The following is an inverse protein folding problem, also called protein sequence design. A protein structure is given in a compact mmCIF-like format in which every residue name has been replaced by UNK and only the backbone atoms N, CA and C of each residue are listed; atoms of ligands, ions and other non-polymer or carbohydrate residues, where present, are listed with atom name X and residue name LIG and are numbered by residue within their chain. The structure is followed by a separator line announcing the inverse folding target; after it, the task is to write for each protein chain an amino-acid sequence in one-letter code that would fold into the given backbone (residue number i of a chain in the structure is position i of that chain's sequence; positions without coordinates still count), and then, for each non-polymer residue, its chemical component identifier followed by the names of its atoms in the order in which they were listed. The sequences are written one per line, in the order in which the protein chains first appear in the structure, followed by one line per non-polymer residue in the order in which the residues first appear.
data_IF_535243034342
#
_entry.id   IF_535243034342
#
_cell.length_a   1.000
_cell.length_b   1.000
_cell.length_c   1.000
_cell.angle_alpha   90.00
_cell.angle_beta   90.00
_cell.angle_gamma   90.00
#
_symmetry.space_group_name_H-M   'P 1'
#
loop_
_entity.id
_entity.type
_entity.pdbx_description
1 polymer ?
#
# COMPACT_ATOMS: atom_id res chain seq x y z
N UNK A 1 10.12 17.55 9.00
CA UNK A 1 9.55 17.60 7.66
C UNK A 1 8.29 17.16 7.48
N UNK A 2 7.04 18.01 6.68
CA UNK A 2 5.87 17.77 6.82
C UNK A 2 5.63 15.67 5.44
N UNK A 3 4.79 15.51 6.02
CA UNK A 3 5.05 14.21 5.11
C UNK A 3 4.21 14.42 4.15
N UNK A 4 3.71 13.32 2.87
CA UNK A 4 3.37 13.39 1.40
C UNK A 4 2.31 13.89 1.34
N UNK A 5 1.32 13.81 2.36
CA UNK A 5 0.03 14.39 2.70
C UNK A 5 -0.09 15.66 3.24
N UNK A 6 0.71 15.93 3.38
CA UNK A 6 1.07 17.77 4.01
C UNK A 6 1.95 18.20 2.71
N UNK A 7 2.76 17.50 2.48
CA UNK A 7 3.72 18.70 1.44
C UNK A 7 3.49 18.59 -0.40
N UNK A 8 2.79 17.44 -0.50
CA UNK A 8 2.14 16.72 -1.58
C UNK A 8 3.56 16.04 -2.31
N UNK A 9 2.98 15.14 -3.52
CA UNK A 9 3.91 14.36 -4.34
C UNK A 9 4.39 14.96 -5.42
N UNK A 10 5.33 14.80 -6.03
CA UNK A 10 5.76 14.70 -7.33
C UNK A 10 5.12 14.00 -8.15
N UNK A 11 4.27 14.56 -9.00
CA UNK A 11 3.29 13.85 -9.78
C UNK A 11 3.95 12.48 -10.46
N UNK A 12 5.41 12.66 -11.51
CA UNK A 12 6.19 11.67 -11.97
C UNK A 12 6.10 10.50 -10.93
N UNK A 13 6.31 10.76 -9.59
CA UNK A 13 6.26 9.22 -8.66
C UNK A 13 5.58 8.34 -8.67
N UNK A 14 4.03 8.99 -8.27
CA UNK A 14 2.79 8.15 -8.26
C UNK A 14 3.07 7.37 -10.29
N UNK A 15 3.22 8.51 -11.19
CA UNK A 15 3.18 8.00 -12.33
C UNK A 15 4.05 6.51 -13.07
N UNK A 16 5.00 6.67 -12.09
CA UNK A 16 6.28 5.58 -12.35
C UNK A 16 6.19 4.40 -11.71
N UNK A 17 5.49 4.48 -10.56
CA UNK A 17 5.11 3.32 -9.91
C UNK A 17 4.12 2.64 -10.39
N UNK A 18 2.71 3.75 -11.00
CA UNK A 18 1.78 3.08 -11.96
C UNK A 18 2.32 2.49 -13.07
N UNK A 19 2.88 2.96 -13.76
CA UNK A 19 3.59 1.97 -15.41
C UNK A 19 4.62 0.69 -14.55
N UNK A 20 4.91 0.83 -13.31
CA UNK A 20 5.58 -0.53 -12.67
C UNK A 20 4.67 -1.75 -12.54
N UNK A 21 3.01 -1.13 -12.09
CA UNK A 21 1.92 -1.89 -11.65
C UNK A 21 1.69 -2.33 -13.16
N UNK A 22 1.38 -1.07 -14.16
CA UNK A 22 1.16 -1.80 -15.11
C UNK A 22 1.48 -2.76 -16.23
N UNK A 23 2.94 -2.77 -15.64
CA UNK A 23 3.72 -3.66 -16.61
C UNK A 23 3.50 -5.13 -15.58
N UNK A 24 3.57 -5.11 -14.69
CA UNK A 24 3.61 -6.40 -13.49
C UNK A 24 1.85 -7.14 -14.18
N UNK A 25 1.28 -5.83 -14.17
CA UNK A 25 -0.23 -6.35 -14.81
C UNK A 25 -0.55 -7.46 -16.23
N UNK A 26 0.07 -6.59 -16.96
CA UNK A 26 0.48 -6.91 -18.31
C UNK A 26 1.55 -8.44 -18.34
N UNK A 27 2.50 -8.76 -17.74
CA UNK A 27 3.08 -9.72 -17.20
C UNK A 27 2.17 -10.96 -16.94
N UNK A 28 1.52 -10.88 -15.72
CA UNK A 28 0.04 -11.78 -14.96
C UNK A 28 -0.67 -11.70 -16.04
N UNK A 29 -1.46 -11.27 -17.11
CA UNK A 29 -2.40 -11.31 -18.08
C UNK A 29 -1.81 -12.47 -19.19
N UNK A 30 -0.83 -12.40 -19.91
CA UNK A 30 0.17 -12.82 -20.88
C UNK A 30 0.95 -14.37 -20.18
N UNK A 31 0.71 -14.17 -18.63
CA UNK A 31 1.56 -15.58 -18.24
C UNK A 31 3.47 -15.92 -18.53
N UNK A 32 3.85 -14.55 -18.76
CA UNK A 32 5.07 -14.32 -19.24
C UNK A 32 6.18 -13.38 -18.66
N UNK A 33 7.13 -13.99 -18.47
CA UNK A 33 8.46 -13.11 -17.60
C UNK A 33 8.16 -13.45 -15.88
N UNK A 34 8.81 -13.10 -15.55
CA UNK A 34 9.43 -12.83 -13.39
C UNK A 34 8.54 -12.13 -12.80
N UNK A 35 7.51 -12.58 -12.08
CA UNK A 35 6.41 -11.98 -11.47
C UNK A 35 7.05 -11.37 -10.39
N UNK A 36 6.83 -10.14 -9.55
CA UNK A 36 7.26 -9.50 -8.37
C UNK A 36 6.19 -9.92 -7.10
N UNK A 37 5.25 -11.20 -7.54
CA UNK A 37 4.59 -11.89 -6.38
C UNK A 37 5.56 -12.39 -5.26
N UNK A 38 4.84 -12.13 -4.19
CA UNK A 38 5.80 -12.34 -2.49
C UNK A 38 7.10 -11.53 -2.52
N UNK A 39 6.94 -10.12 -3.18
CA UNK A 39 7.86 -9.22 -2.72
C UNK A 39 7.84 -7.92 -3.00
N UNK A 40 8.10 -7.26 -2.41
CA UNK A 40 8.07 -5.21 -2.43
C UNK A 40 9.20 -4.79 -3.06
N UNK A 41 8.92 -4.33 -4.20
CA UNK A 41 9.77 -3.23 -4.86
C UNK A 41 9.83 -2.37 -4.39
N UNK A 42 10.91 -1.37 -3.95
CA UNK A 42 11.60 -0.42 -2.99
C UNK A 42 11.82 0.53 -4.87
N UNK A 43 11.36 1.64 -4.99
CA UNK A 43 12.34 2.59 -5.64
C UNK A 43 12.52 3.40 -5.49
N UNK A 44 13.83 3.49 -5.05
CA UNK A 44 14.38 5.33 -5.03
C UNK A 44 14.34 6.24 -6.03
N UNK A 45 13.95 7.39 -6.51
CA UNK A 45 13.93 7.86 -6.99
C UNK A 45 14.89 9.04 -7.26
N UNK A 46 15.50 9.11 -6.27
CA UNK A 46 16.78 10.24 -5.81
C UNK A 46 18.34 9.31 -6.60
N UNK A 47 18.14 8.43 -5.87
CA UNK A 47 19.50 7.92 -6.70
C UNK A 47 18.80 6.82 -7.72
N UNK A 48 18.02 6.42 -8.30
CA UNK A 48 17.29 5.93 -9.57
C UNK A 48 17.67 4.01 -9.77
N UNK A 49 17.70 4.09 -7.70
CA UNK A 49 17.53 2.30 -7.24
C UNK A 49 16.27 1.74 -7.32
N UNK A 50 16.99 0.44 -7.46
CA UNK A 50 15.48 -0.29 -6.88
C UNK A 50 15.56 -1.94 -6.16
N UNK A 51 14.51 -1.94 -4.98
CA UNK A 51 15.41 -3.03 -4.17
C UNK A 51 14.28 -3.86 -4.10
N UNK A 52 14.34 -5.13 -4.48
CA UNK A 52 13.40 -6.33 -4.03
C UNK A 52 13.67 -6.90 -2.90
N UNK A 53 12.71 -6.73 -1.98
CA UNK A 53 12.54 -7.08 -0.80
C UNK A 53 11.69 -8.50 -0.48
N UNK A 54 12.07 -9.87 -0.47
CA UNK A 54 10.64 -11.15 -0.39
C UNK A 54 10.01 -10.94 0.92
N UNK A 55 8.50 -10.78 0.72
CA UNK A 55 7.58 -11.02 1.61
C UNK A 55 6.84 -12.25 1.83
N UNK A 56 7.63 -13.11 2.93
CA UNK A 56 7.05 -14.57 2.85
C UNK A 56 5.39 -14.05 3.59
N UNK A 57 4.73 -15.12 3.33
CA UNK A 57 3.32 -15.39 3.85
C UNK A 57 3.58 -15.66 4.95
N UNK A 58 2.66 -15.17 5.89
CA UNK A 58 2.75 -15.78 7.26
C UNK A 58 2.19 -16.82 7.31
N UNK A 59 2.61 -17.70 8.39
CA UNK A 59 1.42 -19.12 9.02
C UNK A 59 0.34 -18.90 9.94
N UNK A 60 0.39 -17.14 10.74
CA UNK A 60 -0.38 -17.00 11.61
C UNK A 60 -1.36 -15.72 10.79
N UNK A 61 -1.35 -15.66 9.47
CA UNK A 61 -2.29 -14.25 8.87
C UNK A 61 -3.81 -14.92 8.70
N UNK A 62 -4.48 -14.04 9.68
CA UNK A 62 -5.80 -14.07 9.91
C UNK A 62 -6.80 -14.04 8.51
N UNK A 63 -6.18 -14.11 7.46
CA UNK A 63 -6.77 -13.98 6.11
C UNK A 63 -6.28 -15.30 5.51
N UNK A 64 -5.27 -15.61 5.27
CA UNK A 64 -4.77 -16.65 4.39
C UNK A 64 -3.81 -17.84 5.14
N UNK A 65 -3.28 -17.90 6.71
CA UNK A 65 -2.88 -18.28 7.11
C UNK A 65 -3.84 -19.93 6.95
N UNK A 66 -3.10 -21.05 8.33
CA UNK A 66 -3.23 -22.08 7.86
C UNK A 66 -4.51 -22.47 9.08
N UNK A 67 -5.02 -21.31 9.62
CA UNK A 67 -6.37 -21.23 10.09
C UNK A 67 -7.21 -19.78 9.75
N UNK A 68 -7.55 -19.69 8.99
CA UNK A 68 -7.80 -18.54 8.48
C UNK A 68 -8.68 -17.98 9.53
N UNK A 69 -9.18 -17.04 10.48
CA UNK A 69 -10.16 -16.03 10.37
C UNK A 69 -11.20 -15.46 10.17
N UNK A 70 -10.84 -14.86 9.43
CA UNK A 70 -11.37 -13.77 8.32
C UNK A 70 -11.87 -14.29 6.72
N UNK A 71 -12.97 -14.51 6.43
CA UNK A 71 -13.43 -15.12 5.45
C UNK A 71 -13.54 -14.40 4.65
N UNK A 72 -14.27 -13.14 4.82
CA UNK A 72 -14.66 -11.93 4.10
C UNK A 72 -14.43 -10.29 4.17
N UNK A 73 -14.59 -9.45 3.29
CA UNK A 73 -14.43 -8.30 4.02
C UNK A 73 -15.58 -7.42 4.48
N UNK A 74 -16.54 -8.40 4.23
CA UNK A 74 -17.71 -7.97 4.68
C UNK A 74 -17.84 -8.20 6.32
N UNK A 75 -17.00 -9.08 6.64
CA UNK A 75 -17.28 -9.35 8.34
C UNK A 75 -16.18 -8.57 8.90
N UNK A 76 -15.55 -7.66 8.44
CA UNK A 76 -14.17 -6.78 9.05
C UNK A 76 -15.15 -5.41 8.79
N UNK A 77 -14.84 -4.44 9.44
CA UNK A 77 -15.06 -3.04 9.57
C UNK A 77 -13.27 -2.53 10.21
N UNK A 78 -13.06 -1.65 9.44
CA UNK A 78 -11.79 -0.77 9.24
C UNK A 78 -12.45 0.57 10.40
N UNK A 79 -12.12 0.62 11.12
CA UNK A 79 -12.21 1.31 12.62
C UNK A 79 -11.34 2.57 12.70
N UNK A 80 -10.33 2.43 11.97
CA UNK A 80 -8.90 3.17 12.21
C UNK A 80 -8.52 3.27 11.10
N UNK A 81 -7.73 4.64 10.95
CA UNK A 81 -7.18 5.13 9.62
C UNK A 81 -5.66 4.85 9.53
N UNK A 82 -5.19 4.49 8.39
CA UNK A 82 -3.95 4.12 8.27
C UNK A 82 -2.58 5.13 8.17
N UNK A 83 -2.99 6.53 8.90
CA UNK A 83 -2.58 7.32 9.37
C UNK A 83 -1.44 7.28 9.89
N UNK A 84 -0.11 7.05 9.40
CA UNK A 84 1.34 7.16 10.88
C UNK A 84 1.04 8.67 11.42
N UNK A 85 0.62 8.47 12.46
CA UNK A 85 1.06 9.31 13.91
C UNK A 85 2.63 9.75 13.83
N UNK A 86 2.56 10.71 13.21
CA UNK A 86 3.66 11.45 13.65
C UNK A 86 3.95 12.58 14.50
N UNK A 87 3.21 12.22 15.78
CA UNK A 87 3.08 13.23 17.07
C UNK A 87 3.67 14.21 16.63
N UNK A 88 2.57 15.53 16.55
CA UNK A 88 2.93 16.64 16.30
C UNK A 88 1.69 17.44 16.43
N UNK A 89 1.30 18.16 17.43
CA UNK A 89 0.08 18.99 18.16
C UNK A 89 -0.78 19.58 16.99
N UNK A 90 -1.55 19.81 16.61
CA UNK A 90 -2.82 20.35 17.16
C UNK A 90 -4.53 20.38 16.36
N UNK A 91 -4.91 20.65 17.62
CA UNK A 91 -6.53 20.21 17.91
C UNK A 91 -7.76 20.19 16.78
N UNK A 92 -8.15 19.47 16.50
CA UNK A 92 -9.40 19.57 15.53
C UNK A 92 -9.50 18.94 13.93
N UNK A 93 -10.18 18.07 13.80
CA UNK A 93 -10.55 17.10 13.19
C UNK A 93 -12.35 17.71 12.76
N UNK A 94 -12.84 18.50 12.10
CA UNK A 94 -13.97 18.96 11.77
C UNK A 94 -15.09 17.58 11.69
N UNK A 95 -16.11 17.22 12.28
CA UNK A 95 -17.17 16.47 12.29
C UNK A 95 -18.05 16.78 10.80
N UNK A 96 -17.73 15.41 9.88
CA UNK A 96 -18.18 15.44 8.95
C UNK A 96 -20.14 14.44 9.23
N UNK A 97 -21.00 15.82 9.68
CA UNK A 97 -21.91 15.32 9.37
C UNK A 97 -22.33 14.65 8.32
N UNK A 98 -22.92 13.54 8.03
CA UNK A 98 -23.37 12.94 6.09
C UNK A 98 -25.30 13.42 6.36
N UNK A 99 -25.54 14.61 5.92
CA UNK A 99 -27.09 15.24 5.92
C UNK A 99 -27.22 14.60 4.61
N UNK A 100 -28.55 13.50 4.20
CA UNK A 100 -29.12 12.87 3.45
C UNK A 100 -29.08 13.10 1.85
#
# INVERSE_FOLDING_TARGET
VPNCATAGVLGVLPGTVGCLQATETVKHVIGEGESLDGSMLFFDALDMEFDKVEIPKRDDCPVCGDDPAIESVHDVEYTASCAIDVGGDDESEPEIEATD
#
